data_IF_119341486596
#
_entry.id   IF_119341486596
#
_cell.length_a   1.000
_cell.length_b   1.000
_cell.length_c   1.000
_cell.angle_alpha   90.00
_cell.angle_beta   90.00
_cell.angle_gamma   90.00
#
_symmetry.space_group_name_H-M   'P 1'
#
loop_
_entity.id
_entity.type
_entity.pdbx_description
1 polymer ?
#
# COMPACT_ATOMS: atom_id res chain seq x y z
N UNK A 1 -13.90 10.33 5.11
CA UNK A 1 -12.69 9.65 5.40
C UNK A 1 -11.57 9.48 4.52
N UNK A 2 -10.52 9.17 5.08
CA UNK A 2 -9.01 9.05 3.91
C UNK A 2 -8.88 7.58 4.46
N UNK A 3 -8.94 6.87 3.33
CA UNK A 3 -7.91 5.46 2.92
C UNK A 3 -6.68 5.78 2.80
N UNK A 4 -5.50 5.06 3.75
CA UNK A 4 -4.17 4.94 2.65
C UNK A 4 -3.87 3.47 2.76
N UNK A 5 -3.19 2.86 1.59
CA UNK A 5 -2.62 1.55 1.67
C UNK A 5 -1.06 2.09 0.76
N UNK A 6 -0.06 1.25 1.41
CA UNK A 6 1.54 1.68 0.77
C UNK A 6 1.86 0.12 0.89
N UNK A 7 3.01 0.15 -0.02
CA UNK A 7 3.60 -1.39 -0.26
C UNK A 7 5.12 -0.61 -0.83
N UNK A 8 5.89 -1.54 -0.86
CA UNK A 8 7.50 -1.52 -1.22
C UNK A 8 8.50 -1.11 0.16
N UNK A 9 7.83 -1.63 1.58
CA UNK A 9 9.36 -1.00 2.65
C UNK A 9 9.68 -3.03 3.28
N UNK A 10 9.39 -3.85 2.45
CA UNK A 10 10.12 -5.04 2.86
C UNK A 10 11.20 -5.21 2.96
N UNK A 11 12.16 -4.09 3.03
CA UNK A 11 13.59 -4.60 2.82
C UNK A 11 14.38 -3.34 3.69
N UNK A 12 13.35 -3.23 4.60
CA UNK A 12 13.64 -1.85 5.83
C UNK A 12 14.12 -2.08 7.03
N UNK A 13 14.80 -3.06 7.02
CA UNK A 13 14.98 -3.98 8.23
C UNK A 13 16.02 -3.15 9.07
N UNK A 14 16.86 -2.08 8.55
CA UNK A 14 17.44 -1.03 8.82
C UNK A 14 17.04 0.41 8.76
N UNK A 15 16.11 1.01 9.47
CA UNK A 15 15.68 2.42 9.58
C UNK A 15 16.70 3.09 9.23
N UNK A 16 17.72 3.08 10.25
CA UNK A 16 19.49 3.41 9.77
C UNK A 16 19.71 3.97 8.45
N UNK A 17 19.45 3.20 7.30
CA UNK A 17 19.64 3.21 6.01
C UNK A 17 18.52 4.81 5.54
N UNK A 18 17.67 4.76 6.33
CA UNK A 18 15.91 5.84 5.89
C UNK A 18 16.51 7.46 5.82
N UNK A 19 17.82 7.17 7.10
CA UNK A 19 18.80 8.71 7.05
C UNK A 19 19.65 9.09 6.96
N UNK A 20 20.54 8.18 5.99
CA UNK A 20 21.42 8.18 4.88
C UNK A 20 21.50 8.43 3.65
N UNK A 21 20.05 8.78 3.36
CA UNK A 21 20.08 9.07 1.71
C UNK A 21 20.23 7.97 0.52
N UNK A 22 19.94 6.81 1.05
CA UNK A 22 20.05 5.62 0.70
C UNK A 22 18.84 4.93 0.03
N UNK A 23 18.16 5.97 -1.20
CA UNK A 23 16.74 6.29 -1.55
C UNK A 23 17.16 5.64 -2.86
N UNK A 24 17.96 4.64 -3.22
CA UNK A 24 18.39 4.34 -4.27
C UNK A 24 17.93 3.51 -5.37
N UNK A 25 16.72 2.84 -4.82
CA UNK A 25 17.15 1.17 -5.44
C UNK A 25 15.28 0.69 -4.99
N UNK A 26 14.29 1.85 -4.06
CA UNK A 26 13.00 0.80 -3.51
C UNK A 26 11.87 2.00 -3.99
N UNK A 27 11.10 1.53 -4.76
CA UNK A 27 9.85 2.21 -4.78
C UNK A 27 9.05 2.18 -4.06
N UNK A 28 8.27 3.17 -2.82
CA UNK A 28 6.93 3.26 -2.30
C UNK A 28 5.77 3.33 -3.35
N UNK A 29 5.38 2.53 -3.21
CA UNK A 29 3.76 2.86 -4.06
C UNK A 29 2.38 3.41 -2.13
N UNK A 30 2.26 4.45 -2.74
CA UNK A 30 1.05 4.90 -2.08
C UNK A 30 0.06 5.34 -3.06
N UNK A 31 -1.28 4.91 -2.15
CA UNK A 31 -2.31 5.06 -2.96
C UNK A 31 -3.63 5.51 -1.85
N UNK A 32 -3.93 6.73 -2.11
CA UNK A 32 -4.78 7.43 -1.26
C UNK A 32 -5.79 7.67 -1.33
N UNK A 33 -7.24 7.52 -0.99
CA UNK A 33 -8.91 7.10 -1.46
C UNK A 33 -9.31 8.14 -0.26
N UNK A 34 -10.40 9.43 -1.01
CA UNK A 34 -11.13 10.58 -0.63
C UNK A 34 -12.41 9.84 -0.63
N UNK A 35 -13.23 9.73 0.46
CA UNK A 35 -14.21 9.44 0.79
C UNK A 35 -15.41 10.68 1.38
N UNK A 36 -16.23 10.97 0.82
CA UNK A 36 -17.32 11.99 1.38
C UNK A 36 -17.96 11.63 2.50
N UNK A 37 -17.96 12.54 3.41
CA UNK A 37 -18.70 12.55 4.39
C UNK A 37 -20.30 12.14 4.37
N UNK A 38 -20.73 12.42 3.59
CA UNK A 38 -22.42 11.79 3.14
C UNK A 38 -22.47 10.33 2.81
N UNK A 39 -21.01 10.00 2.09
CA UNK A 39 -20.85 8.22 1.72
C UNK A 39 -20.46 7.60 2.73
N UNK A 40 -20.58 7.54 4.29
CA UNK A 40 -20.04 7.18 5.66
C UNK A 40 -21.72 7.24 5.70
N UNK A 41 -21.93 5.33 6.50
CA UNK A 41 -23.16 5.45 6.68
C UNK A 41 -23.20 6.09 8.15
N UNK A 42 -24.21 6.20 8.32
CA UNK A 42 -24.40 6.75 10.09
C UNK A 42 -25.21 5.66 10.68
N UNK A 43 -25.47 4.42 10.83
CA UNK A 43 -25.57 3.00 11.66
C UNK A 43 -24.19 2.48 11.73
N UNK A 44 -24.04 2.11 12.76
CA UNK A 44 -22.70 1.53 13.13
C UNK A 44 -22.45 0.21 12.75
N UNK A 45 -23.53 -0.90 12.64
CA UNK A 45 -23.29 -2.04 11.93
C UNK A 45 -22.84 -1.72 10.50
N UNK A 46 -23.30 -1.19 9.60
CA UNK A 46 -23.34 -0.32 8.60
C UNK A 46 -22.06 0.02 8.18
N UNK A 47 -21.53 0.66 9.02
CA UNK A 47 -20.48 1.22 9.30
C UNK A 47 -19.13 0.06 9.29
N UNK A 48 -19.14 -0.70 10.09
CA UNK A 48 -18.28 -1.46 10.56
C UNK A 48 -18.37 -2.58 9.08
N UNK A 49 -19.09 -2.86 8.19
CA UNK A 49 -19.39 -3.98 7.11
C UNK A 49 -18.61 -3.14 5.98
N UNK A 50 -18.95 -1.32 5.80
CA UNK A 50 -18.13 -0.70 4.90
C UNK A 50 -17.12 -0.68 5.28
N UNK A 51 -16.33 -0.14 6.37
CA UNK A 51 -14.94 -0.30 6.92
C UNK A 51 -14.29 -1.92 6.52
N UNK A 52 -14.89 -2.94 6.66
CA UNK A 52 -14.28 -4.08 6.16
C UNK A 52 -14.44 -4.60 4.57
N UNK A 53 -15.41 -3.36 3.96
CA UNK A 53 -15.47 -3.71 2.50
C UNK A 53 -14.16 -2.76 2.43
N UNK A 54 -13.93 -1.66 2.83
CA UNK A 54 -12.39 -0.88 2.48
C UNK A 54 -10.93 -1.37 2.47
N UNK A 55 -11.05 -2.32 3.63
CA UNK A 55 -9.72 -2.96 4.18
C UNK A 55 -9.82 -4.17 3.12
N UNK A 56 -10.49 -4.77 2.58
CA UNK A 56 -10.70 -5.85 1.55
C UNK A 56 -10.07 -5.10 0.15
N UNK A 57 -10.23 -4.26 -0.11
CA UNK A 57 -10.12 -2.58 -1.36
C UNK A 57 -8.43 -2.97 -1.32
N UNK A 58 -8.08 -2.04 -0.15
CA UNK A 58 -6.68 -1.92 0.25
C UNK A 58 -5.74 -3.16 0.42
N UNK A 59 -6.07 -4.64 0.47
CA UNK A 59 -5.23 -5.37 0.42
C UNK A 59 -5.11 -6.06 -0.78
N UNK A 60 -6.29 -5.98 -1.47
CA UNK A 60 -6.13 -5.95 -2.82
C UNK A 60 -5.06 -5.22 -3.50
N UNK A 61 -5.28 -4.08 -3.46
CA UNK A 61 -4.00 -2.70 -4.10
C UNK A 61 -2.93 -3.77 -3.81
N UNK A 62 -2.80 -3.31 -2.08
CA UNK A 62 -1.32 -3.88 -2.09
C UNK A 62 -0.87 -5.20 -2.59
N UNK A 63 -1.42 -6.35 -2.39
CA UNK A 63 -1.27 -7.68 -3.22
C UNK A 63 -0.86 -7.27 -4.69
N UNK A 64 -1.42 -6.68 -5.26
CA UNK A 64 -0.87 -6.19 -6.87
C UNK A 64 -0.15 -5.72 -6.98
N UNK A 65 0.55 -4.71 -5.74
CA UNK A 65 1.71 -3.46 -5.82
C UNK A 65 2.80 -4.41 -5.54
N UNK A 66 2.66 -5.48 -4.48
CA UNK A 66 3.83 -6.37 -3.99
C UNK A 66 3.99 -7.52 -5.23
N UNK A 67 3.09 -8.06 -6.16
CA UNK A 67 3.19 -8.74 -7.13
C UNK A 67 3.79 -8.48 -8.17
N UNK A 68 3.77 -6.86 -8.47
CA UNK A 68 4.41 -6.46 -9.68
C UNK A 68 6.02 -5.78 -9.09
N UNK A 69 6.22 -5.83 -7.93
CA UNK A 69 7.68 -4.86 -7.65
C UNK A 69 8.47 -6.33 -7.59
N UNK A 70 7.71 -8.11 -7.36
CA UNK A 70 8.87 -9.31 -7.43
C UNK A 70 8.83 -9.16 -8.81
N UNK A 71 7.87 -9.00 -9.81
CA UNK A 71 8.10 -9.01 -11.15
C UNK A 71 9.34 -8.30 -11.64
N UNK A 72 9.29 -7.14 -11.58
CA UNK A 72 10.44 -6.22 -11.91
C UNK A 72 11.50 -6.72 -11.54
N UNK A 73 11.85 -7.23 -10.18
CA UNK A 73 13.02 -7.67 -9.88
C UNK A 73 13.39 -8.56 -10.29
N UNK A 74 12.60 -9.75 -10.49
CA UNK A 74 13.02 -11.00 -11.23
C UNK A 74 13.05 -10.77 -12.58
N UNK A 75 12.69 -9.95 -13.41
CA UNK A 75 12.86 -9.53 -14.27
C UNK A 75 13.98 -8.65 -14.65
N UNK A 76 14.97 -7.82 -13.80
CA UNK A 76 15.77 -7.58 -13.91
C UNK A 76 17.04 -8.28 -13.79
N UNK A 77 17.13 -9.41 -12.69
CA UNK A 77 17.76 -10.18 -12.65
C UNK A 77 18.50 -11.04 -13.76
N UNK A 78 17.20 -11.25 -14.03
CA UNK A 78 17.75 -12.53 -15.72
C UNK A 78 18.70 -11.76 -16.65
N UNK A 79 18.88 -10.56 -16.63
CA UNK A 79 19.51 -9.71 -17.74
C UNK A 79 21.32 -9.14 -17.52
N UNK A 80 21.88 -10.47 -16.81
CA UNK A 80 23.23 -10.32 -16.54
C UNK A 80 23.71 -11.79 -16.83
#
# INVERSE_FOLDING_TARGET
VVFCAHTGMEGANRLENFINGSLFQRKIEVELWRVSADEVPEDPEEQIEWLHGWWKHMDRWVAEHQDRDLTELLASEGRH
#
